data_IF_693997143155
#
_entry.id   IF_693997143155
#
_cell.length_a   1.000
_cell.length_b   1.000
_cell.length_c   1.000
_cell.angle_alpha   90.00
_cell.angle_beta   90.00
_cell.angle_gamma   90.00
#
_symmetry.space_group_name_H-M   'P 1'
#
loop_
_entity.id
_entity.type
_entity.pdbx_description
1 polymer ?
#
# COMPACT_ATOMS: atom_id res chain seq x y z
N UNK A 1 26.19 0.40 3.77
CA UNK A 1 27.56 1.09 3.73
C UNK A 1 28.66 -0.60 3.39
N UNK A 2 29.30 -0.41 2.98
CA UNK A 2 30.22 -1.31 1.78
C UNK A 2 30.94 -1.49 2.72
N UNK A 3 31.64 -2.99 2.62
CA UNK A 3 32.89 -3.51 2.89
C UNK A 3 34.00 -2.29 3.11
N UNK A 4 34.48 -2.55 4.31
CA UNK A 4 35.37 -1.63 4.74
C UNK A 4 36.84 -2.74 4.40
N UNK A 5 37.87 -2.47 4.05
CA UNK A 5 39.05 -3.52 3.97
C UNK A 5 39.22 -3.84 5.07
N UNK A 6 39.12 -4.95 5.57
CA UNK A 6 40.49 -5.47 6.76
C UNK A 6 41.76 -5.28 6.78
N UNK A 7 42.25 -4.89 7.50
CA UNK A 7 43.42 -3.70 7.43
C UNK A 7 44.73 -5.01 6.84
N UNK A 8 45.88 -4.25 5.93
CA UNK A 8 46.77 -4.82 5.56
C UNK A 8 47.96 -5.75 6.21
N UNK A 9 47.23 -6.16 7.58
CA UNK A 9 48.21 -6.58 8.42
C UNK A 9 48.07 -7.88 8.03
N UNK A 10 49.54 -9.05 8.01
CA UNK A 10 49.92 -10.07 7.33
C UNK A 10 48.74 -11.22 7.83
N UNK A 11 48.53 -11.21 8.96
CA UNK A 11 47.93 -12.16 9.72
C UNK A 11 46.29 -12.07 9.42
N UNK A 12 45.47 -10.97 8.95
CA UNK A 12 44.37 -11.07 8.07
C UNK A 12 44.48 -11.25 7.36
N UNK A 13 45.14 -11.31 6.58
CA UNK A 13 45.60 -11.97 4.70
C UNK A 13 45.32 -13.37 5.03
N UNK A 14 46.46 -13.78 5.85
CA UNK A 14 46.58 -15.05 5.81
C UNK A 14 44.99 -15.79 6.55
N UNK A 15 44.62 -15.01 7.15
CA UNK A 15 43.21 -15.64 7.91
C UNK A 15 42.02 -15.51 6.95
N UNK A 16 41.71 -14.83 6.41
CA UNK A 16 41.12 -14.77 5.02
C UNK A 16 41.33 -15.66 3.57
N UNK A 17 42.76 -15.64 3.31
CA UNK A 17 43.17 -17.10 2.44
C UNK A 17 42.96 -18.53 3.33
N UNK A 18 42.74 -18.91 4.09
CA UNK A 18 42.61 -19.57 4.67
C UNK A 18 40.93 -20.30 4.80
N UNK A 19 40.34 -19.18 5.23
CA UNK A 19 38.91 -18.79 5.28
C UNK A 19 38.04 -19.73 4.14
N UNK A 20 38.52 -18.53 3.04
CA UNK A 20 38.25 -18.72 1.26
C UNK A 20 38.79 -20.08 1.24
N UNK A 21 39.80 -20.85 1.38
CA UNK A 21 40.60 -22.33 1.15
C UNK A 21 39.78 -23.03 1.97
N UNK A 22 38.40 -22.79 2.93
CA UNK A 22 38.27 -24.10 3.10
C UNK A 22 38.70 -24.67 4.43
N UNK A 23 40.27 -24.11 4.75
CA UNK A 23 40.84 -24.36 5.62
C UNK A 23 40.62 -23.82 6.98
N UNK A 24 39.46 -24.69 7.62
CA UNK A 24 38.77 -23.69 9.48
C UNK A 24 40.13 -24.13 10.15
N UNK A 25 40.91 -25.17 10.18
CA UNK A 25 41.55 -24.87 11.53
C UNK A 25 42.67 -23.99 11.47
N UNK A 26 43.37 -24.04 10.35
CA UNK A 26 43.96 -22.37 9.83
C UNK A 26 43.44 -21.26 10.18
N UNK A 27 42.11 -21.01 9.76
CA UNK A 27 41.81 -19.80 9.80
C UNK A 27 41.40 -19.55 11.56
N UNK A 28 40.83 -20.54 11.89
CA UNK A 28 40.12 -20.00 13.63
C UNK A 28 41.75 -19.95 14.12
N UNK A 29 42.71 -19.85 13.84
CA UNK A 29 44.13 -19.82 14.55
C UNK A 29 44.24 -18.71 14.43
N UNK A 30 44.43 -17.97 13.04
CA UNK A 30 44.45 -16.58 12.60
C UNK A 30 43.71 -15.51 13.10
N UNK A 31 42.52 -16.00 13.31
CA UNK A 31 41.36 -15.54 13.45
C UNK A 31 41.45 -14.74 15.35
N UNK A 32 41.69 -15.48 15.91
CA UNK A 32 42.06 -16.20 17.62
C UNK A 32 43.59 -15.49 17.51
N UNK A 33 44.60 -15.32 16.96
CA UNK A 33 45.83 -14.02 16.83
C UNK A 33 44.97 -12.78 17.04
N UNK A 34 44.04 -12.56 16.36
CA UNK A 34 44.18 -10.81 15.98
C UNK A 34 42.87 -10.71 16.72
N UNK A 35 41.80 -11.61 17.05
CA UNK A 35 41.09 -11.21 18.77
C UNK A 35 41.95 -10.91 19.96
N UNK A 36 42.87 -11.99 20.10
CA UNK A 36 43.98 -11.59 21.21
C UNK A 36 45.17 -10.43 21.03
N UNK A 37 44.99 -10.12 20.11
CA UNK A 37 45.77 -8.93 19.57
C UNK A 37 44.97 -7.13 19.66
N UNK A 38 43.20 -7.94 19.96
CA UNK A 38 42.43 -6.75 19.86
C UNK A 38 42.42 -5.22 18.33
N UNK A 39 42.35 -6.68 17.24
CA UNK A 39 42.58 -6.47 16.23
C UNK A 39 41.19 -7.24 15.50
N UNK A 40 40.77 -8.13 15.64
CA UNK A 40 39.76 -8.56 15.42
C UNK A 40 38.39 -7.04 15.15
N UNK A 41 37.80 -7.13 14.00
CA UNK A 41 36.53 -6.68 13.85
C UNK A 41 35.28 -7.38 13.85
N UNK A 42 34.51 -6.40 13.64
CA UNK A 42 32.77 -7.36 13.31
C UNK A 42 32.82 -8.72 12.19
N UNK A 43 33.40 -8.12 11.24
CA UNK A 43 33.64 -9.91 10.67
C UNK A 43 35.09 -10.43 10.49
N UNK A 44 36.03 -10.19 11.09
CA UNK A 44 36.93 -11.01 11.69
C UNK A 44 36.15 -12.04 12.54
N UNK A 45 35.34 -11.57 13.62
CA UNK A 45 34.52 -12.60 14.63
C UNK A 45 33.56 -13.18 13.99
N UNK A 46 32.79 -12.59 13.21
CA UNK A 46 31.96 -13.47 12.43
C UNK A 46 32.39 -14.84 11.43
N UNK A 47 34.16 -14.21 10.58
CA UNK A 47 34.78 -15.52 9.95
C UNK A 47 35.29 -16.55 11.08
N UNK A 48 35.51 -16.46 12.35
CA UNK A 48 36.02 -16.98 13.74
C UNK A 48 34.83 -17.74 14.19
N UNK A 49 33.76 -17.68 14.02
CA UNK A 49 32.52 -17.77 14.45
C UNK A 49 32.10 -18.82 13.67
N UNK A 50 32.05 -18.60 12.40
CA UNK A 50 31.71 -19.39 11.29
C UNK A 50 33.07 -20.69 11.48
N UNK A 51 34.14 -20.81 11.11
CA UNK A 51 35.15 -21.36 11.30
C UNK A 51 35.17 -22.19 12.57
N UNK A 52 34.57 -21.92 14.00
CA UNK A 52 34.58 -22.63 14.96
C UNK A 52 33.52 -23.54 14.56
N UNK A 53 32.51 -23.41 14.26
CA UNK A 53 31.22 -23.78 13.81
C UNK A 53 31.06 -24.75 13.16
N UNK A 54 31.88 -24.58 11.83
CA UNK A 54 32.65 -25.98 11.04
C UNK A 54 33.53 -26.64 11.48
N UNK A 55 34.25 -26.69 12.29
CA UNK A 55 34.94 -27.57 13.08
C UNK A 55 34.23 -28.13 14.79
N UNK A 56 33.23 -27.81 14.67
CA UNK A 56 32.30 -28.73 15.89
C UNK A 56 32.56 -28.10 17.03
N UNK A 57 32.98 -26.73 17.35
CA UNK A 57 33.24 -26.27 18.35
C UNK A 57 31.67 -24.87 18.51
N UNK A 58 30.72 -25.40 19.01
CA UNK A 58 29.44 -24.95 19.03
C UNK A 58 29.78 -23.39 19.75
N UNK A 59 30.03 -23.95 21.46
CA UNK A 59 29.99 -22.56 22.48
C UNK A 59 31.10 -21.61 22.32
N UNK A 60 32.19 -22.20 21.66
CA UNK A 60 32.85 -20.95 21.09
C UNK A 60 32.77 -20.29 20.07
N UNK A 61 31.88 -21.23 18.76
CA UNK A 61 30.83 -20.32 17.61
C UNK A 61 29.74 -19.45 18.13
N UNK A 62 29.17 -20.05 19.34
CA UNK A 62 28.54 -18.86 19.80
C UNK A 62 28.99 -17.20 20.35
N UNK A 63 30.18 -17.62 20.78
CA UNK A 63 30.05 -16.46 22.09
C UNK A 63 31.16 -15.54 20.86
N UNK A 64 32.02 -16.04 19.55
CA UNK A 64 32.69 -14.85 18.60
C UNK A 64 31.14 -14.49 17.46
N UNK A 65 30.23 -15.16 17.74
CA UNK A 65 29.24 -14.73 17.13
C UNK A 65 28.50 -13.52 17.83
N UNK A 66 28.34 -13.57 19.12
CA UNK A 66 28.00 -12.69 19.96
C UNK A 66 28.88 -11.74 19.67
N UNK A 67 30.20 -11.44 19.92
CA UNK A 67 30.87 -10.96 19.77
C UNK A 67 31.03 -9.63 18.60
N UNK A 68 30.62 -10.39 17.28
CA UNK A 68 30.88 -9.57 15.81
C UNK A 68 29.36 -9.05 16.42
N UNK A 69 27.86 -9.34 16.39
CA UNK A 69 27.00 -8.96 16.58
C UNK A 69 26.86 -7.83 17.67
N UNK A 70 27.79 -7.59 19.00
CA UNK A 70 27.64 -6.47 19.24
C UNK A 70 28.42 -5.29 19.04
N UNK A 71 29.95 -5.61 17.77
CA UNK A 71 30.38 -4.58 16.77
C UNK A 71 29.05 -4.53 15.83
N UNK A 72 28.69 -4.76 15.31
CA UNK A 72 27.63 -4.74 14.24
C UNK A 72 26.33 -5.69 14.21
N UNK A 73 25.37 -5.41 14.71
CA UNK A 73 24.23 -5.90 14.89
C UNK A 73 23.35 -6.47 13.49
N UNK A 74 24.17 -5.80 12.45
CA UNK A 74 23.76 -6.15 10.95
C UNK A 74 24.60 -7.35 10.62
N UNK A 75 25.22 -7.54 10.92
CA UNK A 75 26.74 -8.54 10.44
C UNK A 75 25.78 -10.01 10.00
N UNK A 76 25.45 -10.24 8.54
CA UNK A 76 25.36 -11.13 7.76
C UNK A 76 25.68 -12.64 8.36
N UNK A 77 27.17 -12.86 8.37
CA UNK A 77 27.21 -14.17 8.76
C UNK A 77 27.33 -14.68 10.45
N UNK A 78 27.48 -13.58 10.74
CA UNK A 78 27.38 -13.87 12.46
C UNK A 78 25.99 -14.23 12.59
N UNK A 79 25.45 -13.64 12.28
CA UNK A 79 23.37 -13.93 11.94
C UNK A 79 22.87 -15.28 11.82
N UNK A 80 23.68 -15.31 10.53
CA UNK A 80 23.68 -16.67 9.92
C UNK A 80 24.10 -18.24 10.78
N UNK A 81 25.75 -17.64 11.36
CA UNK A 81 26.32 -18.87 12.10
C UNK A 81 25.77 -19.17 13.37
N UNK A 82 24.82 -17.68 14.06
CA UNK A 82 23.94 -18.07 15.27
C UNK A 82 22.45 -18.75 14.68
N UNK A 83 22.03 -18.65 14.20
CA UNK A 83 20.88 -19.19 13.37
C UNK A 83 21.01 -20.79 12.96
N UNK A 84 22.16 -21.11 12.60
CA UNK A 84 22.24 -22.69 12.64
C UNK A 84 22.58 -23.03 13.28
N UNK A 85 23.50 -22.64 14.64
CA UNK A 85 23.82 -22.88 15.85
C UNK A 85 22.87 -23.25 17.03
N UNK A 86 22.21 -22.58 16.78
CA UNK A 86 20.73 -22.40 17.40
C UNK A 86 19.83 -23.64 16.54
N UNK A 87 19.64 -23.81 15.70
CA UNK A 87 18.83 -25.08 15.14
C UNK A 87 19.23 -26.17 15.22
N UNK A 88 20.76 -26.38 15.36
CA UNK A 88 21.21 -27.73 15.78
C UNK A 88 20.97 -27.91 17.33
N UNK A 89 21.26 -26.98 17.87
CA UNK A 89 20.65 -27.17 19.86
C UNK A 89 18.94 -26.88 19.61
N UNK A 90 18.14 -27.18 18.55
CA UNK A 90 16.49 -27.24 19.19
C UNK A 90 16.21 -26.00 19.15
N UNK A 91 16.89 -24.89 19.35
CA UNK A 91 16.21 -23.86 19.90
C UNK A 91 15.46 -22.60 18.39
N UNK A 92 14.45 -23.41 18.27
CA UNK A 92 13.83 -22.99 17.17
C UNK A 92 13.40 -21.97 16.95
N UNK A 93 12.73 -21.25 17.68
CA UNK A 93 12.34 -20.07 18.11
C UNK A 93 13.40 -18.83 18.26
N UNK A 94 14.24 -19.20 18.58
CA UNK A 94 15.91 -17.93 18.81
C UNK A 94 16.32 -18.37 17.35
N UNK A 95 16.72 -19.55 16.43
CA UNK A 95 17.23 -19.54 14.99
C UNK A 95 16.42 -18.81 14.25
N UNK A 96 14.53 -19.07 14.27
CA UNK A 96 13.89 -17.96 13.21
C UNK A 96 14.25 -16.60 13.68
N UNK A 97 14.07 -16.04 15.08
CA UNK A 97 15.17 -14.70 14.85
C UNK A 97 15.90 -14.58 13.99
N UNK A 98 16.89 -14.95 14.20
CA UNK A 98 18.43 -14.73 13.14
C UNK A 98 17.91 -15.20 12.10
N UNK A 99 17.21 -16.56 11.21
CA UNK A 99 16.98 -16.13 10.11
C UNK A 99 16.32 -15.75 9.11
N UNK A 100 15.35 -14.48 9.94
CA UNK A 100 14.79 -13.31 9.62
C UNK A 100 15.32 -12.15 9.31
N UNK A 101 16.56 -11.79 10.25
CA UNK A 101 17.51 -11.24 10.18
C UNK A 101 18.33 -11.24 8.68
N UNK A 102 18.51 -12.69 8.62
CA UNK A 102 19.54 -12.66 7.44
C UNK A 102 19.08 -12.55 6.14
N UNK A 103 17.53 -13.08 6.04
CA UNK A 103 16.56 -12.55 4.90
C UNK A 103 16.41 -11.29 4.90
N UNK A 104 16.50 -10.48 5.77
CA UNK A 104 16.15 -9.70 5.58
C UNK A 104 17.17 -8.80 4.92
N UNK A 105 18.06 -8.56 5.99
CA UNK A 105 19.53 -8.24 5.55
C UNK A 105 20.18 -8.75 4.05
N UNK A 106 19.57 -9.73 3.70
CA UNK A 106 20.65 -10.97 2.62
C UNK A 106 19.90 -10.17 1.50
N UNK A 107 18.51 -9.78 1.77
CA UNK A 107 17.68 -9.63 0.49
C UNK A 107 17.70 -8.40 0.20
N UNK A 108 18.33 -7.45 0.14
CA UNK A 108 18.61 -5.97 0.08
C UNK A 108 20.06 -6.14 -0.58
N UNK A 109 21.35 -7.09 -0.31
CA UNK A 109 21.91 -6.99 -0.39
C UNK A 109 22.89 -7.16 -1.15
N UNK A 110 23.29 -6.35 -2.48
CA UNK A 110 24.34 -6.99 -3.49
C UNK A 110 25.80 -6.95 -3.30
N UNK A 111 26.75 -8.15 -4.28
CA UNK A 111 27.92 -8.75 -4.16
C UNK A 111 27.87 -9.65 -2.83
N UNK A 112 26.97 -10.35 -2.78
CA UNK A 112 27.23 -11.51 -1.58
C UNK A 112 28.51 -12.64 -2.25
N UNK A 113 29.32 -13.24 -1.18
CA UNK A 113 29.87 -14.23 -1.65
C UNK A 113 28.64 -15.28 -1.56
N UNK A 114 29.56 -16.82 -2.32
CA UNK A 114 28.41 -17.47 -2.65
C UNK A 114 27.73 -18.08 -1.59
N UNK A 115 28.74 -18.20 -0.38
CA UNK A 115 28.27 -19.04 1.05
C UNK A 115 27.13 -18.28 1.40
N UNK A 116 27.15 -16.64 1.84
CA UNK A 116 26.57 -16.21 2.24
C UNK A 116 24.71 -15.92 0.94
N UNK A 117 25.34 -16.16 0.16
CA UNK A 117 23.97 -16.12 -1.21
C UNK A 117 23.09 -17.36 -0.96
N UNK A 118 23.97 -18.76 -0.54
CA UNK A 118 23.26 -19.61 -0.12
C UNK A 118 22.70 -19.60 1.32
N UNK A 119 22.95 -19.34 2.01
CA UNK A 119 22.77 -18.79 3.83
C UNK A 119 21.48 -18.19 3.71
N UNK A 120 21.33 -16.76 2.70
CA UNK A 120 20.50 -15.94 2.17
C UNK A 120 18.89 -16.86 2.00
N UNK A 121 19.45 -17.91 0.74
CA UNK A 121 18.49 -18.36 0.55
C UNK A 121 17.93 -19.63 1.45
N UNK A 122 18.49 -20.02 2.07
CA UNK A 122 18.19 -20.78 3.22
C UNK A 122 17.48 -20.24 3.83
N UNK A 123 17.90 -19.40 4.57
CA UNK A 123 16.92 -18.44 5.39
C UNK A 123 15.55 -18.15 4.94
N UNK A 124 15.54 -17.95 3.69
CA UNK A 124 14.24 -17.61 3.63
C UNK A 124 13.71 -18.66 3.31
N UNK A 125 14.01 -19.61 2.45
CA UNK A 125 13.45 -21.11 2.67
C UNK A 125 12.57 -21.41 4.43
N UNK A 126 13.88 -21.29 5.08
CA UNK A 126 13.42 -21.46 6.75
C UNK A 126 12.19 -21.12 7.18
N UNK A 127 12.07 -19.81 6.73
CA UNK A 127 11.33 -18.72 7.20
C UNK A 127 9.81 -18.95 6.53
N UNK A 128 9.86 -19.54 5.38
CA UNK A 128 8.18 -19.67 4.12
C UNK A 128 8.26 -20.93 4.97
N UNK A 129 8.93 -21.85 5.56
CA UNK A 129 8.17 -23.18 5.89
C UNK A 129 7.72 -22.46 7.63
N UNK A 130 8.27 -22.00 8.18
CA UNK A 130 7.64 -21.83 9.36
C UNK A 130 6.47 -20.83 9.22
N UNK A 131 6.53 -20.34 8.40
CA UNK A 131 5.56 -19.48 8.14
C UNK A 131 3.98 -20.01 7.97
N UNK A 132 4.88 -21.15 7.07
CA UNK A 132 3.20 -22.08 6.40
C UNK A 132 2.98 -22.82 7.39
N UNK A 133 3.83 -23.52 8.74
CA UNK A 133 3.57 -24.24 9.88
C UNK A 133 2.54 -23.17 10.48
N UNK A 134 2.78 -22.21 11.09
CA UNK A 134 2.25 -21.24 12.17
C UNK A 134 0.52 -21.13 11.37
N UNK A 135 0.27 -20.75 10.06
CA UNK A 135 -0.48 -20.49 9.53
C UNK A 135 -1.71 -21.80 9.68
N UNK A 136 -1.01 -22.93 8.97
CA UNK A 136 -1.81 -24.03 9.38
C UNK A 136 -1.90 -24.40 11.22
N UNK A 137 -1.78 -23.89 11.70
CA UNK A 137 -2.11 -24.09 13.17
C UNK A 137 -3.06 -23.41 13.45
N UNK A 138 -2.47 -21.78 12.87
CA UNK A 138 -4.11 -20.60 12.88
C UNK A 138 -4.98 -21.10 12.78
N UNK A 139 -5.35 -21.73 11.32
CA UNK A 139 -6.06 -21.95 10.55
C UNK A 139 -6.86 -23.25 11.01
N UNK A 140 -6.50 -23.94 11.64
CA UNK A 140 -7.17 -25.23 12.47
C UNK A 140 -7.61 -25.15 13.80
N UNK A 141 -6.58 -23.95 14.10
CA UNK A 141 -7.54 -23.60 15.69
C UNK A 141 -8.76 -22.75 15.21
N UNK A 142 -8.44 -21.37 14.31
CA UNK A 142 -9.47 -20.74 14.37
C UNK A 142 -11.15 -21.45 13.49
N UNK A 143 -10.62 -22.61 12.64
CA UNK A 143 -11.85 -23.73 12.60
C UNK A 143 -12.44 -24.02 13.67
N UNK A 144 -11.49 -24.50 14.35
CA UNK A 144 -12.05 -25.64 15.80
C UNK A 144 -12.87 -24.47 16.62
N UNK A 145 -12.36 -23.31 16.82
CA UNK A 145 -13.15 -22.04 17.35
C UNK A 145 -14.79 -21.98 16.27
N UNK A 146 -15.03 -22.20 15.34
CA UNK A 146 -16.09 -22.05 14.31
C UNK A 146 -15.93 -20.90 13.47
N UNK A 147 -14.60 -20.43 13.41
CA UNK A 147 -14.26 -19.54 12.33
C UNK A 147 -14.74 -19.82 10.63
N UNK A 148 -15.40 -19.54 9.65
CA UNK A 148 -15.59 -19.24 8.67
C UNK A 148 -15.38 -18.36 7.26
N UNK A 149 -15.21 -17.80 6.63
CA UNK A 149 -14.22 -17.13 5.94
C UNK A 149 -15.78 -16.18 5.35
N UNK A 150 -16.83 -17.03 5.11
CA UNK A 150 -17.97 -17.02 4.41
C UNK A 150 -19.27 -16.31 5.21
N UNK A 151 -19.01 -16.25 6.49
CA UNK A 151 -20.21 -16.85 7.87
C UNK A 151 -19.60 -16.17 8.50
N UNK A 152 -18.29 -15.49 8.96
CA UNK A 152 -17.48 -14.67 9.88
C UNK A 152 -17.15 -13.26 9.72
N UNK A 153 -17.20 -12.63 10.53
CA UNK A 153 -16.78 -10.85 10.37
C UNK A 153 -15.95 -11.04 9.14
N UNK A 154 -16.02 -9.83 8.28
CA UNK A 154 -15.23 -10.19 7.21
C UNK A 154 -14.02 -8.83 7.53
N UNK A 155 -13.89 -8.09 9.07
CA UNK A 155 -13.47 -7.22 9.20
C UNK A 155 -12.15 -8.30 10.07
N UNK A 156 -12.77 -9.24 10.50
CA UNK A 156 -11.47 -10.25 11.28
C UNK A 156 -10.84 -11.08 9.95
N UNK A 157 -11.55 -11.24 9.52
CA UNK A 157 -11.13 -12.15 7.91
C UNK A 157 -10.21 -11.06 7.10
N UNK A 158 -10.23 -10.04 6.96
CA UNK A 158 -9.15 -8.95 6.62
C UNK A 158 -8.10 -8.80 7.40
N UNK A 159 -8.07 -8.76 8.94
CA UNK A 159 -7.51 -8.73 9.84
C UNK A 159 -6.30 -9.87 9.35
N UNK A 160 -6.52 -11.15 9.72
CA UNK A 160 -6.19 -12.69 9.33
C UNK A 160 -5.38 -12.56 8.11
N UNK A 161 -5.85 -12.04 7.19
CA UNK A 161 -5.23 -12.09 5.72
C UNK A 161 -4.33 -10.84 5.63
N UNK A 162 -4.24 -9.63 6.15
CA UNK A 162 -2.95 -9.24 6.83
C UNK A 162 -1.99 -9.69 7.57
N UNK A 163 -2.40 -10.29 9.01
CA UNK A 163 -1.68 -10.68 9.72
C UNK A 163 -0.52 -11.84 9.11
N UNK A 164 -1.43 -12.73 8.09
CA UNK A 164 -0.80 -13.63 7.32
C UNK A 164 0.23 -13.17 5.88
N UNK A 165 0.01 -11.86 5.56
CA UNK A 165 0.65 -11.36 4.12
C UNK A 165 0.04 -11.51 3.29
N UNK A 166 -1.16 -12.14 3.13
CA UNK A 166 -1.82 -12.15 1.67
C UNK A 166 -2.59 -10.49 1.56
N UNK A 167 -3.03 -10.47 2.50
CA UNK A 167 -2.91 -8.42 2.33
C UNK A 167 -2.14 -7.59 2.85
N UNK A 168 -1.93 -6.35 2.69
CA UNK A 168 -0.97 -5.29 3.18
C UNK A 168 -2.54 -4.60 4.01
N UNK A 169 -1.80 -3.60 5.01
CA UNK A 169 -2.94 -2.52 5.11
C UNK A 169 -2.72 -1.41 4.24
N UNK A 170 -3.83 -0.82 4.00
CA UNK A 170 -3.94 0.57 3.59
C UNK A 170 -4.52 1.10 5.03
N UNK A 171 -4.30 2.55 4.57
CA UNK A 171 -4.41 4.01 4.99
C UNK A 171 -4.90 4.75 4.24
N UNK A 172 -5.35 5.80 5.24
CA UNK A 172 -5.88 7.43 4.48
C UNK A 172 -4.79 8.13 4.17
N UNK A 173 -4.16 8.82 3.23
CA UNK A 173 -3.43 9.13 2.85
C UNK A 173 -3.69 10.64 1.76
N UNK A 174 -4.49 11.56 2.64
CA UNK A 174 -4.82 12.99 1.63
C UNK A 174 -3.78 13.35 1.22
N UNK A 175 -3.92 13.94 0.09
CA UNK A 175 -2.50 14.82 -0.52
C UNK A 175 -2.71 16.03 0.47
N UNK A 176 -3.99 16.60 0.55
CA UNK A 176 -4.30 17.99 1.47
C UNK A 176 -4.39 18.85 2.20
N UNK A 177 -5.44 17.81 2.89
CA UNK A 177 -5.74 18.12 4.84
C UNK A 177 -6.33 16.65 4.89
N UNK A 178 -5.75 16.46 6.07
CA UNK A 178 -6.19 15.05 7.04
C UNK A 178 -6.46 15.87 8.61
N UNK A 179 -7.61 15.43 8.14
CA UNK A 179 -8.99 15.16 9.49
C UNK A 179 -8.62 14.07 10.83
N UNK A 180 -7.85 13.85 11.68
CA UNK A 180 -8.06 13.08 12.70
C UNK A 180 -8.68 11.89 12.84
N UNK A 181 -8.85 11.06 13.89
CA UNK A 181 -9.68 10.14 14.53
C UNK A 181 -11.03 9.88 13.17
N UNK A 182 -10.90 9.88 11.95
CA UNK A 182 -12.00 9.04 11.19
C UNK A 182 -11.49 7.89 10.96
N UNK A 183 -12.53 6.98 10.89
CA UNK A 183 -12.17 5.46 10.31
C UNK A 183 -11.74 5.17 9.46
N UNK A 184 -11.07 4.44 8.65
CA UNK A 184 -10.27 3.61 7.45
C UNK A 184 -11.04 2.70 7.21
N UNK A 185 -12.13 3.26 6.75
CA UNK A 185 -13.12 2.29 5.69
C UNK A 185 -13.05 2.46 4.01
N UNK A 186 -12.67 1.46 3.36
CA UNK A 186 -12.29 1.45 2.07
C UNK A 186 -13.69 1.60 1.55
N UNK A 187 -15.21 0.81 1.62
CA UNK A 187 -15.94 1.05 1.26
C UNK A 187 -16.90 0.93 1.84
N UNK A 188 -17.70 2.00 2.60
CA UNK A 188 -18.66 1.71 3.30
C UNK A 188 -20.07 1.07 3.40
N UNK A 189 -20.77 0.59 4.10
CA UNK A 189 -22.00 -0.17 4.76
C UNK A 189 -23.01 0.74 3.70
N UNK A 190 -23.74 -0.11 3.25
CA UNK A 190 -25.13 0.85 2.70
C UNK A 190 -25.53 1.25 3.31
N UNK A 191 -26.29 0.67 3.93
CA UNK A 191 -26.96 0.59 5.61
C UNK A 191 -26.78 1.97 5.99
N UNK A 192 -25.55 2.89 5.89
CA UNK A 192 -25.56 4.06 6.00
C UNK A 192 -25.95 5.31 5.69
N UNK A 193 -26.22 4.75 4.42
CA UNK A 193 -26.80 5.67 3.51
C UNK A 193 -28.22 5.79 2.71
N UNK A 194 -29.11 5.93 3.62
CA UNK A 194 -30.54 5.66 3.31
C UNK A 194 -31.24 6.28 1.50
N UNK A 195 -30.62 7.40 1.99
CA UNK A 195 -30.94 8.69 0.66
C UNK A 195 -30.08 7.76 -0.64
N UNK A 196 -29.44 6.74 -1.13
CA UNK A 196 -28.86 5.79 -2.01
C UNK A 196 -30.12 4.99 -2.33
N UNK A 197 -30.88 4.56 -2.15
CA UNK A 197 -32.59 3.92 -2.78
C UNK A 197 -32.95 5.25 -3.62
N UNK A 198 -33.32 6.56 -3.27
CA UNK A 198 -33.64 7.43 -3.96
C UNK A 198 -32.78 8.00 -4.95
N UNK A 199 -31.59 7.80 -5.25
CA UNK A 199 -30.47 8.21 -6.51
C UNK A 199 -30.59 6.75 -6.68
N UNK A 200 -30.84 5.60 -6.60
CA UNK A 200 -30.22 4.17 -7.74
C UNK A 200 -32.09 4.49 -8.24
N UNK A 201 -32.89 4.98 -7.64
CA UNK A 201 -34.14 4.44 -8.03
C UNK A 201 -34.44 5.86 -9.83
N UNK A 202 -33.42 6.89 -9.31
CA UNK A 202 -33.43 8.19 -10.59
C UNK A 202 -32.32 7.30 -11.70
N UNK A 203 -32.06 6.32 -11.79
CA UNK A 203 -30.68 5.59 -13.01
C UNK A 203 -31.15 5.61 -13.96
N UNK A 204 -32.44 5.37 -14.82
CA UNK A 204 -33.09 5.36 -15.65
C UNK A 204 -33.20 6.96 -16.30
N UNK A 205 -33.38 7.67 -15.49
CA UNK A 205 -33.37 9.17 -15.83
C UNK A 205 -32.15 9.84 -15.79
N UNK A 206 -30.73 9.69 -14.80
CA UNK A 206 -30.13 9.49 -15.14
C UNK A 206 -29.29 9.65 -16.80
N UNK A 207 -30.13 8.46 -16.70
CA UNK A 207 -29.19 7.62 -18.38
C UNK A 207 -29.89 8.17 -19.53
N UNK A 208 -30.97 8.59 -19.42
CA UNK A 208 -31.42 9.51 -20.53
C UNK A 208 -31.07 10.80 -20.91
N UNK A 209 -30.68 11.55 -19.77
CA UNK A 209 -30.05 12.99 -19.82
C UNK A 209 -28.48 12.91 -20.25
N UNK A 210 -27.49 11.56 -19.27
CA UNK A 210 -26.61 11.52 -19.92
C UNK A 210 -26.36 11.30 -21.30
N UNK A 211 -27.24 10.37 -21.74
CA UNK A 211 -27.25 10.13 -23.56
C UNK A 211 -27.76 11.41 -23.93
N UNK A 212 -28.89 12.29 -23.91
CA UNK A 212 -28.54 13.91 -24.06
C UNK A 212 -27.36 14.80 -24.03
N UNK A 213 -26.59 14.80 -23.07
CA UNK A 213 -25.09 15.05 -22.85
C UNK A 213 -23.75 14.82 -24.16
N UNK A 214 -24.25 13.31 -23.88
CA UNK A 214 -23.28 12.47 -24.97
C UNK A 214 -23.58 12.76 -26.62
N UNK A 215 -24.32 13.40 -26.69
CA UNK A 215 -24.37 13.70 -28.53
C UNK A 215 -24.05 14.90 -28.42
N UNK A 216 -22.80 15.73 -27.54
CA UNK A 216 -22.69 16.76 -27.71
C UNK A 216 -20.83 16.28 -27.07
N UNK A 217 -19.94 16.34 -28.16
CA UNK A 217 -18.89 15.64 -28.18
C UNK A 217 -17.74 17.01 -27.14
N UNK A 218 -18.32 17.88 -27.17
CA UNK A 218 -17.79 19.28 -26.37
C UNK A 218 -17.90 19.48 -25.17
N UNK A 219 -18.97 18.42 -24.53
CA UNK A 219 -19.42 18.53 -22.83
C UNK A 219 -18.57 17.60 -22.17
N UNK A 220 -17.71 16.81 -22.94
CA UNK A 220 -16.76 15.97 -22.30
C UNK A 220 -15.21 16.61 -22.59
N UNK A 221 -14.37 16.88 -21.28
CA UNK A 221 -13.02 17.09 -21.30
C UNK A 221 -12.20 16.40 -20.54
N UNK A 222 -10.70 16.17 -20.45
CA UNK A 222 -9.79 15.09 -19.89
C UNK A 222 -10.23 15.77 -18.74
N UNK A 223 -10.11 14.59 -17.49
CA UNK A 223 -10.18 14.91 -16.44
C UNK A 223 -8.96 15.10 -15.67
N UNK A 224 -7.54 15.06 -16.27
CA UNK A 224 -7.15 15.74 -15.73
C UNK A 224 -6.11 16.39 -16.70
N UNK A 225 -5.63 17.54 -16.28
CA UNK A 225 -5.43 18.59 -17.88
C UNK A 225 -3.58 18.92 -17.19
N UNK A 226 -2.66 19.46 -18.00
CA UNK A 226 -1.61 19.89 -17.99
C UNK A 226 -2.22 21.28 -16.88
N UNK A 227 -1.15 21.60 -16.31
CA UNK A 227 -1.24 23.34 -15.45
C UNK A 227 -0.19 23.62 -15.31
N UNK A 228 0.40 25.17 -15.79
CA UNK A 228 1.50 25.51 -15.99
C UNK A 228 2.87 25.21 -14.96
N UNK A 229 2.29 25.35 -13.96
CA UNK A 229 3.11 24.84 -12.17
C UNK A 229 3.10 23.33 -11.69
N UNK A 230 2.48 22.41 -12.68
CA UNK A 230 2.65 20.79 -12.48
C UNK A 230 3.93 20.01 -12.71
N UNK A 231 4.98 20.04 -11.81
CA UNK A 231 5.93 19.70 -12.09
C UNK A 231 5.95 18.26 -11.83
N UNK A 232 5.28 18.10 -11.22
CA UNK A 232 5.27 16.19 -10.72
C UNK A 232 4.36 14.77 -11.51
N UNK A 233 3.76 15.12 -12.19
CA UNK A 233 2.76 14.30 -13.32
C UNK A 233 3.18 14.43 -14.33
N UNK A 234 4.46 14.67 -15.35
CA UNK A 234 4.50 14.76 -16.74
C UNK A 234 4.33 13.80 -17.15
N UNK A 235 4.93 12.78 -16.89
CA UNK A 235 4.82 11.20 -17.17
C UNK A 235 3.43 10.31 -16.91
N UNK A 236 2.48 11.06 -16.42
CA UNK A 236 1.14 10.10 -16.44
C UNK A 236 0.21 10.25 -17.25
N UNK A 237 -0.10 8.36 -17.42
CA UNK A 237 -0.88 8.32 -18.97
C UNK A 237 -1.80 8.87 -19.89
N UNK A 238 -2.53 9.43 -18.52
CA UNK A 238 -4.55 9.96 -18.65
C UNK A 238 -4.14 11.37 -18.65
N UNK A 239 -3.15 12.08 -18.37
CA UNK A 239 -3.04 13.59 -18.70
C UNK A 239 -3.49 14.18 -20.23
N UNK A 240 -4.06 15.10 -20.30
CA UNK A 240 -4.65 15.52 -21.00
C UNK A 240 -5.03 14.88 -22.23
N UNK A 241 -5.71 13.19 -21.56
CA UNK A 241 -6.23 12.41 -22.72
C UNK A 241 -7.54 12.01 -22.11
N UNK A 242 -8.23 12.20 -23.40
CA UNK A 242 -9.36 11.29 -23.58
C UNK A 242 -10.11 10.21 -23.06
N UNK A 243 -9.25 9.28 -22.79
CA UNK A 243 -9.70 8.00 -22.60
C UNK A 243 -9.76 8.05 -21.03
N UNK A 244 -9.54 8.94 -20.21
CA UNK A 244 -10.26 9.41 -19.18
C UNK A 244 -10.78 11.05 -19.32
N UNK A 245 -12.22 11.04 -18.99
CA UNK A 245 -12.94 12.43 -19.56
C UNK A 245 -14.33 12.65 -18.31
N UNK A 246 -14.20 13.58 -18.46
CA UNK A 246 -15.47 13.75 -17.21
C UNK A 246 -16.41 15.28 -18.41
N UNK A 247 -17.86 14.78 -17.69
CA UNK A 247 -18.39 16.22 -18.00
C UNK A 247 -18.83 16.82 -16.29
N UNK A 248 -18.83 17.75 -15.99
CA UNK A 248 -18.69 18.77 -14.79
C UNK A 248 -20.48 19.35 -14.65
N UNK A 249 -21.50 18.37 -13.88
CA UNK A 249 -22.38 19.10 -13.60
C UNK A 249 -22.30 20.12 -13.03
N UNK A 250 -21.44 19.95 -11.34
CA UNK A 250 -21.02 20.98 -10.62
C UNK A 250 -19.30 20.58 -10.80
N UNK A 251 -18.69 21.76 -11.04
CA UNK A 251 -17.44 21.54 -10.26
C UNK A 251 -17.00 23.13 -9.35
N UNK A 252 -16.08 22.39 -8.55
CA UNK A 252 -15.77 23.43 -7.51
C UNK A 252 -16.84 24.26 -6.16
N UNK A 253 -17.89 23.74 -6.48
CA UNK A 253 -19.47 23.99 -5.79
C UNK A 253 -20.01 25.33 -6.25
N UNK A 254 -19.60 24.79 -7.88
CA UNK A 254 -21.10 25.87 -8.85
C UNK A 254 -21.62 25.14 -10.07
N UNK A 255 -22.58 25.22 -10.19
CA UNK A 255 -23.36 24.29 -11.73
C UNK A 255 -22.75 25.07 -12.46
N UNK A 256 -22.19 24.35 -13.44
CA UNK A 256 -22.39 24.16 -14.72
C UNK A 256 -23.30 24.28 -15.99
N UNK A 257 -23.36 25.02 -17.04
CA UNK A 257 -23.93 24.97 -17.44
C UNK A 257 -24.94 23.75 -17.95
N UNK A 258 -24.02 22.47 -17.73
CA UNK A 258 -25.10 21.10 -18.06
C UNK A 258 -25.91 20.66 -17.03
N UNK A 259 -25.18 21.55 -16.10
CA UNK A 259 -26.28 20.77 -14.74
C UNK A 259 -27.72 20.96 -15.02
N UNK A 260 -28.01 22.04 -16.01
CA UNK A 260 -29.79 22.90 -16.55
C UNK A 260 -29.95 21.45 -17.47
N UNK A 261 -29.42 20.98 -18.27
CA UNK A 261 -28.76 19.74 -19.21
C UNK A 261 -30.04 18.46 -18.07
N UNK A 262 -29.55 18.24 -16.77
CA UNK A 262 -29.70 16.77 -15.96
C UNK A 262 -30.58 17.85 -14.81
N UNK A 263 -31.66 18.09 -14.98
CA UNK A 263 -32.75 18.58 -13.87
C UNK A 263 -32.92 17.08 -12.95
N UNK A 264 -33.55 16.18 -13.69
CA UNK A 264 -33.71 14.71 -13.03
C UNK A 264 -32.18 14.41 -12.37
N UNK A 265 -31.29 14.34 -12.78
CA UNK A 265 -29.93 13.99 -11.82
C UNK A 265 -30.06 14.35 -10.73
N UNK A 266 -30.08 16.08 -11.05
CA UNK A 266 -29.95 16.98 -9.97
C UNK A 266 -30.48 16.90 -8.85
N UNK A 267 -31.91 17.03 -8.97
CA UNK A 267 -33.27 16.48 -8.08
C UNK A 267 -33.47 15.27 -7.52
N UNK A 268 -32.42 14.31 -8.16
CA UNK A 268 -32.14 13.09 -7.02
C UNK A 268 -31.17 13.09 -6.37
N UNK A 269 -29.66 14.18 -6.33
CA UNK A 269 -28.54 14.24 -5.71
C UNK A 269 -29.14 15.03 -4.58
N UNK A 270 -30.24 15.90 -4.51
CA UNK A 270 -31.01 17.06 -3.27
C UNK A 270 -31.28 16.22 -2.12
N UNK A 271 -31.47 15.05 -1.93
CA UNK A 271 -31.53 14.12 -0.79
C UNK A 271 -30.07 13.30 -0.42
N UNK A 272 -29.09 13.32 -0.94
CA UNK A 272 -27.55 13.34 -0.88
C UNK A 272 -27.08 14.25 0.36
N UNK A 273 -26.38 13.92 1.10
CA UNK A 273 -25.63 14.99 2.54
C UNK A 273 -24.50 15.50 1.56
N UNK A 274 -24.54 16.56 0.34
CA UNK A 274 -23.28 17.00 -0.30
C UNK A 274 -22.15 17.71 0.33
N UNK A 275 -21.02 17.48 -0.04
CA UNK A 275 -20.08 18.11 0.94
C UNK A 275 -20.29 19.77 0.33
N UNK A 276 -20.19 20.88 0.89
CA UNK A 276 -20.44 22.06 0.38
C UNK A 276 -19.64 22.92 0.83
N UNK A 277 -18.38 22.67 0.22
CA UNK A 277 -17.48 23.95 0.97
C UNK A 277 -16.99 24.86 -0.74
N UNK A 278 -17.54 26.47 -0.48
CA UNK A 278 -17.58 27.11 -1.57
C UNK A 278 -16.06 27.34 -2.03
N UNK A 279 -15.87 27.26 -3.49
CA UNK A 279 -14.88 27.30 -4.54
C UNK A 279 -14.53 25.82 -4.41
N UNK A 280 -14.19 24.46 -4.00
CA UNK A 280 -14.23 23.17 -3.71
C UNK A 280 -14.97 22.55 -4.14
N UNK A 281 -15.82 22.48 -3.84
CA UNK A 281 -17.27 21.44 -3.53
C UNK A 281 -18.85 21.68 -3.42
N UNK A 282 -19.84 20.89 -3.93
CA UNK A 282 -19.93 19.46 -4.39
C UNK A 282 -18.97 19.16 -5.73
N UNK A 283 -18.33 18.31 -6.20
CA UNK A 283 -18.00 17.97 -7.58
C UNK A 283 -19.21 16.75 -7.81
N UNK A 284 -19.69 17.06 -8.98
CA UNK A 284 -20.52 16.18 -9.73
C UNK A 284 -20.06 16.12 -10.99
N UNK A 285 -20.33 14.91 -11.60
CA UNK A 285 -19.68 14.54 -12.62
C UNK A 285 -20.20 13.66 -13.54
N UNK A 286 -20.51 13.19 -14.84
CA UNK A 286 -20.09 12.00 -15.28
C UNK A 286 -18.96 11.43 -16.10
N UNK A 287 -18.11 10.63 -15.18
CA UNK A 287 -16.45 10.34 -15.30
C UNK A 287 -16.61 9.20 -16.57
N UNK A 288 -16.27 9.22 -17.89
CA UNK A 288 -15.87 8.23 -18.85
C UNK A 288 -14.34 8.02 -18.73
N UNK A 289 -14.72 6.59 -19.06
CA UNK A 289 -13.19 5.69 -18.72
C UNK A 289 -13.54 5.09 -20.13
N UNK A 290 -12.83 4.99 -21.49
CA UNK A 290 -12.80 4.32 -22.50
C UNK A 290 -12.15 2.93 -22.23
N UNK A 291 -12.72 2.07 -23.53
CA UNK A 291 -12.22 0.69 -23.52
C UNK A 291 -10.53 0.82 -23.28
N UNK A 292 -10.21 -0.04 -22.77
CA UNK A 292 -8.46 -0.56 -22.72
C UNK A 292 -8.13 0.15 -21.28
N UNK A 293 -8.72 1.74 -21.00
CA UNK A 293 -7.81 2.74 -20.21
C UNK A 293 -7.94 2.13 -18.62
N UNK A 294 -6.91 2.50 -17.89
CA UNK A 294 -6.52 2.56 -16.56
C UNK A 294 -6.34 3.67 -15.93
N UNK A 295 -6.99 3.94 -15.11
CA UNK A 295 -6.35 5.06 -14.17
C UNK A 295 -5.93 4.30 -12.60
N UNK A 296 -4.60 4.91 -13.08
CA UNK A 296 -3.25 4.22 -11.94
C UNK A 296 -3.86 4.45 -10.59
N UNK A 297 -3.29 3.61 -9.47
CA UNK A 297 -3.20 3.94 -8.02
C UNK A 297 -3.00 5.05 -7.49
N UNK A 298 -3.98 5.69 -6.76
CA UNK A 298 -3.66 7.48 -6.59
C UNK A 298 -4.83 7.41 -5.37
N UNK A 299 -4.65 8.63 -4.61
CA UNK A 299 -5.53 8.99 -3.16
C UNK A 299 -6.04 10.40 -3.39
N UNK A 300 -6.75 10.45 -2.84
CA UNK A 300 -7.64 11.74 -3.06
C UNK A 300 -7.04 12.76 -2.00
N UNK A 301 -7.98 14.14 -2.16
CA UNK A 301 -7.22 15.04 -1.43
C UNK A 301 -7.39 15.59 -0.04
N UNK A 302 -8.97 15.14 0.29
CA UNK A 302 -8.97 15.18 2.03
C UNK A 302 -10.21 14.20 2.44
N UNK A 303 -9.82 13.56 3.62
CA UNK A 303 -10.79 12.85 4.52
C UNK A 303 -12.10 13.36 5.19
N UNK A 304 -12.04 14.42 4.60
CA UNK A 304 -13.43 15.36 5.43
C UNK A 304 -14.72 14.35 4.48
N UNK A 305 -14.46 14.43 3.48
CA UNK A 305 -15.99 13.36 2.49
C UNK A 305 -15.22 12.99 2.37
N UNK A 306 -16.08 11.67 1.45
CA UNK A 306 -16.69 10.27 0.64
C UNK A 306 -16.82 11.01 -0.88
N UNK A 307 -16.75 9.88 -1.47
CA UNK A 307 -16.72 9.71 -2.82
C UNK A 307 -18.26 9.10 -2.85
N UNK A 308 -19.46 9.34 -3.67
CA UNK A 308 -20.05 8.35 -4.18
C UNK A 308 -19.75 7.84 -5.71
N UNK A 309 -20.07 7.16 -6.37
CA UNK A 309 -20.14 6.37 -7.69
C UNK A 309 -21.39 5.61 -7.60
N UNK A 310 -22.45 6.55 -8.83
CA UNK A 310 -23.75 5.52 -9.42
C UNK A 310 -22.92 5.07 -10.63
N UNK A 311 -22.97 3.80 -10.81
CA UNK A 311 -22.78 3.07 -12.67
C UNK A 311 -24.14 3.17 -13.50
N UNK A 312 -23.45 3.97 -14.34
CA UNK A 312 -24.46 4.47 -15.59
C UNK A 312 -24.37 3.49 -16.70
N UNK A 313 -23.25 3.32 -17.48
CA UNK A 313 -23.16 2.92 -18.13
C UNK A 313 -21.71 1.35 -18.06
N UNK A 314 -21.86 0.64 -17.68
CA UNK A 314 -20.68 -0.71 -17.19
C UNK A 314 -20.75 -1.65 -18.14
N UNK A 315 -19.96 -1.85 -19.43
CA UNK A 315 -19.50 -2.72 -20.34
C UNK A 315 -18.68 -4.26 -18.84
N UNK A 316 -18.71 -5.45 -19.03
CA UNK A 316 -17.96 -6.10 -18.50
C UNK A 316 -16.56 -5.99 -18.14
N UNK A 317 -16.09 -6.72 -17.40
CA UNK A 317 -14.75 -6.46 -17.09
C UNK A 317 -14.07 -4.93 -16.44
N UNK A 318 -15.01 -4.03 -16.23
CA UNK A 318 -14.90 -2.85 -15.23
C UNK A 318 -14.52 -2.94 -13.65
N UNK A 319 -13.23 -2.75 -13.48
CA UNK A 319 -12.76 -2.93 -12.34
C UNK A 319 -12.46 -1.72 -11.43
N UNK A 320 -12.90 -1.44 -10.32
CA UNK A 320 -12.69 -0.78 -9.23
C UNK A 320 -11.91 -1.48 -7.76
N UNK A 321 -10.69 -0.73 -7.50
CA UNK A 321 -10.15 -1.26 -6.04
C UNK A 321 -10.31 -0.15 -5.42
N UNK A 322 -10.35 -0.57 -4.04
CA UNK A 322 -10.00 0.71 -2.84
C UNK A 322 -9.50 -0.03 -1.66
N UNK A 323 -8.19 0.13 -1.89
CA UNK A 323 -7.26 -0.86 -0.65
C UNK A 323 -7.22 -1.76 -1.34
N UNK A 324 -7.63 -3.12 -0.19
CA UNK A 324 -7.78 -4.20 -0.99
C UNK A 324 -9.06 -5.08 -1.51
N UNK A 325 -10.21 -4.06 -1.14
CA UNK A 325 -11.12 -4.50 -1.79
C UNK A 325 -11.51 -3.91 -3.39
N UNK A 326 -11.61 -5.58 -4.12
CA UNK A 326 -11.80 -5.30 -5.74
C UNK A 326 -13.28 -5.16 -6.23
N UNK A 327 -13.93 -4.41 -6.75
CA UNK A 327 -15.49 -4.78 -6.88
C UNK A 327 -15.83 -4.59 -8.62
N UNK A 328 -16.72 -5.01 -8.95
CA UNK A 328 -17.13 -4.83 -10.43
C UNK A 328 -18.48 -3.87 -9.95
N UNK A 329 -18.70 -2.62 -11.32
CA UNK A 329 -19.50 -1.65 -11.08
C UNK A 329 -21.03 -3.01 -11.36
N UNK A 330 -22.12 -2.54 -10.91
CA UNK A 330 -22.93 -2.98 -11.52
C UNK A 330 -24.47 -1.80 -11.76
N UNK A 331 -24.54 -1.69 -12.99
CA UNK A 331 -25.81 -0.57 -13.11
C UNK A 331 -26.54 -0.31 -12.40
N UNK A 332 -26.80 1.08 -12.00
CA UNK A 332 -27.47 1.85 -10.69
C UNK A 332 -27.30 1.13 -9.17
N UNK A 333 -26.49 0.33 -9.54
CA UNK A 333 -26.08 -0.07 -7.76
C UNK A 333 -24.87 0.97 -7.27
N UNK A 334 -25.08 2.23 -6.54
CA UNK A 334 -24.32 2.62 -5.62
C UNK A 334 -23.03 2.45 -5.02
N UNK A 335 -21.91 3.14 -4.67
CA UNK A 335 -21.20 2.63 -3.27
C UNK A 335 -20.34 3.90 -3.20
N UNK A 336 -20.39 4.58 -1.95
CA UNK A 336 -19.65 5.28 -1.35
C UNK A 336 -18.79 4.36 -0.42
N UNK A 337 -17.33 5.23 -0.61
CA UNK A 337 -15.96 5.21 -0.19
C UNK A 337 -14.89 6.14 -0.09
N UNK A 338 -14.00 5.70 0.85
CA UNK A 338 -12.58 6.99 1.10
C UNK A 338 -11.80 6.76 0.21
N UNK A 339 -11.88 7.82 -0.52
CA UNK A 339 -10.53 8.09 -2.19
C UNK A 339 -9.69 8.57 -1.50
N UNK A 340 -9.04 8.61 -0.51
CA UNK A 340 -7.95 9.12 0.44
C UNK A 340 -7.12 7.93 1.04
N UNK A 341 -7.88 5.80 0.52
CA UNK A 341 -7.59 5.36 0.51
C UNK A 341 -6.82 5.35 -0.97
N UNK A 342 -5.81 4.05 -1.26
CA UNK A 342 -5.00 4.28 -2.45
C UNK A 342 -6.00 3.52 -3.33
N UNK A 343 -6.81 4.07 -4.21
CA UNK A 343 -7.70 3.31 -5.31
C UNK A 343 -7.33 3.44 -6.93
N UNK A 344 -7.71 2.69 -7.52
CA UNK A 344 -7.54 2.47 -8.61
C UNK A 344 -9.37 2.03 -9.67
N UNK A 345 -8.97 2.15 -11.05
CA UNK A 345 -10.36 2.03 -11.98
C UNK A 345 -9.38 1.37 -13.43
N UNK A 346 -10.49 0.46 -13.78
CA UNK A 346 -9.64 -0.32 -15.24
C UNK A 346 -10.98 -0.42 -15.81
N UNK A 347 -10.79 -0.41 -16.75
CA UNK A 347 -11.97 -0.25 -18.49
C UNK A 347 -10.98 -1.52 -19.01
N UNK A 348 -11.32 -3.30 -18.93
CA UNK A 348 -10.80 -3.96 -20.07
C UNK A 348 -11.66 -4.45 -20.45
N UNK A 349 -12.96 -3.29 -20.91
CA UNK A 349 -13.56 -3.75 -22.00
C UNK A 349 -13.09 -3.25 -23.58
N UNK A 350 -14.26 -3.57 -24.22
CA UNK A 350 -14.37 -2.90 -26.02
C UNK A 350 -15.11 -1.74 -25.91
N UNK A 351 -15.62 -0.90 -24.86
CA UNK A 351 -16.70 -0.21 -24.70
C UNK A 351 -16.36 0.69 -23.28
N UNK A 352 -16.59 2.14 -23.63
CA UNK A 352 -16.86 2.98 -22.73
C UNK A 352 -17.86 2.44 -21.27
N UNK A 353 -16.81 3.48 -20.27
CA UNK A 353 -17.79 3.09 -19.10
C UNK A 353 -17.92 4.21 -18.84
N UNK A 354 -19.21 4.63 -18.36
CA UNK A 354 -19.70 6.03 -17.71
C UNK A 354 -20.23 5.48 -16.27
N UNK A 355 -19.66 6.57 -15.17
CA UNK A 355 -20.26 6.55 -13.86
C UNK A 355 -20.59 7.84 -13.58
N UNK A 356 -21.80 8.53 -12.43
CA UNK A 356 -21.94 9.74 -12.08
C UNK A 356 -20.96 9.79 -10.85
N UNK A 357 -20.60 10.60 -10.32
CA UNK A 357 -19.70 10.29 -9.65
C UNK A 357 -19.55 11.96 -8.56
N UNK A 358 -19.94 12.17 -7.27
CA UNK A 358 -20.32 12.99 -6.46
C UNK A 358 -19.58 12.85 -5.36
N UNK A 359 -19.41 14.34 -3.89
CA UNK A 359 -18.74 13.87 -3.02
C UNK A 359 -20.09 14.06 -1.91
N UNK A 360 -19.68 13.54 -1.01
CA UNK A 360 -20.75 13.98 0.26
C UNK A 360 -19.80 14.00 1.54
N UNK A 361 -20.48 14.99 2.29
CA UNK A 361 -20.04 14.91 4.02
C UNK A 361 -19.79 13.45 4.55
N UNK A 362 -18.55 13.45 5.33
CA UNK A 362 -18.28 11.63 5.96
C UNK A 362 -19.01 11.82 7.16
N UNK A 363 -20.03 11.20 7.16
CA UNK A 363 -20.88 10.92 8.06
C UNK A 363 -20.59 11.32 9.96
N UNK A 364 -19.22 11.09 10.10
CA UNK A 364 -18.66 10.97 11.57
C UNK A 364 -18.68 12.02 11.61
N UNK A 365 -18.26 13.25 10.70
CA UNK A 365 -18.34 14.99 11.05
C UNK A 365 -19.91 15.50 11.42
N UNK A 366 -19.64 16.04 12.80
CA UNK A 366 -20.86 16.61 13.39
C UNK A 366 -20.95 18.11 12.36
N UNK A 367 -22.18 18.77 12.57
CA UNK A 367 -22.02 19.72 12.04
C UNK A 367 -21.71 21.02 11.72
N UNK A 368 -21.07 21.12 13.19
CA UNK A 368 -19.85 21.92 13.90
C UNK A 368 -18.66 21.77 13.27
N UNK A 369 -17.98 20.93 12.99
CA UNK A 369 -17.02 19.97 12.53
C UNK A 369 -16.94 20.67 10.97
N UNK A 370 -17.95 20.16 10.32
CA UNK A 370 -18.63 20.70 8.87
C UNK A 370 -18.65 22.39 8.68
N UNK A 371 -18.82 22.61 9.33
CA UNK A 371 -18.63 24.18 9.07
C UNK A 371 -17.55 24.83 9.42
N UNK A 372 -16.47 24.33 10.52
CA UNK A 372 -15.44 24.49 10.56
C UNK A 372 -14.27 24.70 9.61
N UNK A 373 -15.05 22.90 9.31
CA UNK A 373 -13.81 22.78 8.21
C UNK A 373 -14.07 23.51 6.55
N UNK A 374 -15.34 23.67 6.79
CA UNK A 374 -15.86 25.03 5.43
C UNK A 374 -15.53 26.21 5.29
N UNK A 375 -15.59 27.06 7.28
CA UNK A 375 -14.80 27.73 7.40
C UNK A 375 -13.30 28.15 6.85
N UNK A 376 -12.15 27.16 7.56
CA UNK A 376 -11.18 26.61 7.42
C UNK A 376 -10.80 26.65 5.73
N UNK A 377 -11.65 26.08 4.83
CA UNK A 377 -10.70 25.65 3.32
C UNK A 377 -11.16 26.73 2.97
N UNK A 378 -12.50 27.68 3.07
CA UNK A 378 -12.43 29.10 2.79
C UNK A 378 -11.46 30.35 2.90
N UNK A 379 -10.96 30.28 3.90
CA UNK A 379 -10.10 30.88 4.90
C UNK A 379 -9.05 30.69 3.58
N UNK A 380 -8.46 29.98 3.72
CA UNK A 380 -7.53 29.28 2.67
C UNK A 380 -7.13 29.71 1.69
N UNK A 381 -8.56 29.55 0.83
CA UNK A 381 -8.44 29.93 -0.56
C UNK A 381 -8.68 31.38 -1.09
N UNK A 382 -9.10 32.13 -0.05
CA UNK A 382 -9.15 33.62 0.56
C UNK A 382 -7.86 33.92 0.28
N UNK A 383 -6.72 33.72 1.06
CA UNK A 383 -5.92 33.84 0.86
C UNK A 383 -4.94 33.68 -0.28
N UNK A 384 -4.99 31.88 -1.02
CA UNK A 384 -4.37 31.93 -2.04
C UNK A 384 -5.43 31.63 -3.21
N UNK A 385 -5.66 32.40 -3.92
CA UNK A 385 -7.07 31.98 -4.99
C UNK A 385 -6.51 31.08 -5.63
N UNK A 386 -5.43 30.69 -6.58
CA UNK A 386 -4.71 30.27 -7.26
C UNK A 386 -4.71 28.38 -7.29
N UNK A 387 -4.98 27.76 -5.28
CA UNK A 387 -4.80 26.94 -5.17
C UNK A 387 -6.38 25.96 -4.60
N UNK A 388 -7.13 27.25 -4.96
CA UNK A 388 -8.88 27.29 -4.60
C UNK A 388 -8.97 25.49 -5.50
N UNK A 389 -8.28 24.41 -5.73
CA UNK A 389 -9.45 22.93 -6.40
C UNK A 389 -8.49 21.67 -5.29
N UNK A 390 -8.98 21.06 -5.11
CA UNK A 390 -8.63 19.73 -4.85
C UNK A 390 -7.58 18.57 -5.79
N UNK A 391 -7.26 19.18 -7.00
CA UNK A 391 -6.56 18.48 -7.40
C UNK A 391 -4.86 18.94 -7.87
#
# INVERSE_FOLDING_TARGET
>A
MLWQPMSSDPVSIAALAAFRAGDWATARARFEELAAAGKADAEAFAMLAAARHRLGDGPAAHEAADRALVLNARNLRASLTKADLLTQQGALREANFYYGAVAEIGGSATGLTPDLADGVRRAQAVRARTAAEMLNLVEAELKSAGYAPDRSSPRFTQALEILTGRKQPYFQQPTAFYYPELPNTQFYPREQFPWLDAVEAATEAMIEELEGVLQDEAAFAPYLRTEPHMTSRADYPLIDSMDWSSCFLWNNGEATPHAARCPRTMAALEQAPLCRVKGRSPQIMFSQLKAGAHILPHTGAVNTRLVCHVPLIVPPHCRFRVGNDVRQWEKGKAWVFDDTIEHEARNASDRTRVVLIFDIWRPELSEEERALVTTLLTAIDAYAPERASWG
#
